data_IF_904126968839
#
_entry.id   IF_904126968839
#
_cell.length_a   1.000
_cell.length_b   1.000
_cell.length_c   1.000
_cell.angle_alpha   90.00
_cell.angle_beta   90.00
_cell.angle_gamma   90.00
#
_symmetry.space_group_name_H-M   'P 1'
#
loop_
_entity.id
_entity.type
_entity.pdbx_description
1 polymer ?
#
# COMPACT_ATOMS: atom_id res chain seq x y z
N UNK A 1 12.74 1.32 -1.64
CA UNK A 1 11.35 1.64 -1.90
C UNK A 1 10.88 2.91 -2.69
N UNK A 2 11.42 3.34 -3.13
CA UNK A 2 10.95 4.77 -4.51
C UNK A 2 11.29 3.75 -5.78
N UNK A 3 12.33 3.01 -5.87
CA UNK A 3 12.54 2.22 -7.38
C UNK A 3 10.98 1.28 -7.33
N UNK A 4 10.74 0.59 -6.41
CA UNK A 4 9.50 -0.30 -6.70
C UNK A 4 8.33 -0.23 -7.10
N UNK A 5 8.01 1.06 -6.38
CA UNK A 5 6.94 2.26 -7.31
C UNK A 5 6.79 1.70 -9.09
N UNK A 6 8.40 2.52 -9.20
CA UNK A 6 8.43 2.91 -10.47
C UNK A 6 8.35 1.71 -11.07
N UNK A 7 9.07 0.32 -10.84
CA UNK A 7 8.77 -0.64 -11.97
C UNK A 7 8.08 -1.61 -11.93
N UNK A 8 6.46 -1.16 -11.23
CA UNK A 8 5.21 -2.12 -11.71
C UNK A 8 3.98 -0.80 -12.43
N UNK A 9 4.51 0.20 -12.92
CA UNK A 9 3.45 1.02 -13.08
C UNK A 9 2.35 1.27 -12.45
N UNK A 10 2.69 1.18 -11.72
CA UNK A 10 1.80 1.83 -11.05
C UNK A 10 1.59 2.98 -10.02
N UNK A 11 2.30 4.57 -10.46
CA UNK A 11 2.85 5.29 -10.57
C UNK A 11 1.68 6.57 -10.50
N UNK A 12 0.77 6.13 -11.17
CA UNK A 12 -0.44 7.08 -11.26
C UNK A 12 -1.55 6.82 -9.68
N UNK A 13 -1.45 5.49 -9.55
CA UNK A 13 -3.12 4.90 -8.79
C UNK A 13 -2.17 4.89 -6.94
N UNK A 14 -1.21 4.44 -6.94
CA UNK A 14 -0.34 4.57 -5.72
C UNK A 14 1.01 5.82 -5.87
N UNK A 15 0.24 6.33 -5.03
CA UNK A 15 1.17 8.06 -4.89
C UNK A 15 2.11 7.65 -3.48
N UNK A 16 3.32 7.40 -3.74
CA UNK A 16 4.10 7.46 -2.90
C UNK A 16 4.87 8.73 -2.68
N UNK A 17 4.41 9.25 -1.63
CA UNK A 17 4.55 10.78 -0.98
C UNK A 17 5.58 10.49 0.16
N UNK A 18 7.08 11.61 0.62
CA UNK A 18 7.76 11.04 1.60
C UNK A 18 8.90 11.40 1.22
N UNK A 19 9.58 12.17 2.18
CA UNK A 19 11.10 12.69 2.46
C UNK A 19 11.53 10.35 2.65
N UNK A 20 13.13 10.33 2.63
CA UNK A 20 13.38 8.55 2.81
C UNK A 20 13.56 8.96 4.06
N UNK A 21 12.16 8.14 4.97
CA UNK A 21 11.99 7.61 6.25
C UNK A 21 10.58 8.15 6.53
N UNK A 22 9.57 9.04 5.72
CA UNK A 22 8.60 9.47 6.14
C UNK A 22 7.42 9.29 4.66
N UNK A 23 7.11 7.86 4.38
CA UNK A 23 6.35 7.73 2.88
C UNK A 23 4.64 7.28 3.38
N UNK A 24 3.98 8.18 2.80
CA UNK A 24 2.53 8.34 3.14
C UNK A 24 2.04 8.14 1.80
N UNK A 25 1.52 6.80 1.57
CA UNK A 25 0.71 6.21 0.65
C UNK A 25 -1.24 6.59 0.38
N UNK A 26 -1.09 7.36 -0.85
CA UNK A 26 -2.15 7.50 -1.02
C UNK A 26 -2.93 6.07 -1.98
N UNK A 27 -3.95 5.70 -1.82
CA UNK A 27 -4.35 4.45 -2.68
C UNK A 27 -5.74 4.89 -3.43
N UNK A 28 -5.18 4.79 -5.29
CA UNK A 28 -6.48 5.53 -5.43
C UNK A 28 -6.82 3.65 -6.45
N UNK A 29 -8.60 4.14 -6.80
CA UNK A 29 -9.09 2.93 -7.42
C UNK A 29 -8.68 2.99 -8.98
N UNK A 30 -9.34 2.50 -9.74
CA UNK A 30 -8.94 2.34 -11.51
C UNK A 30 -9.32 3.65 -11.95
N UNK A 31 -10.40 4.47 -10.72
CA UNK A 31 -11.05 5.97 -11.67
C UNK A 31 -10.27 7.14 -11.05
N UNK A 32 -9.20 6.66 -10.15
CA UNK A 32 -7.99 7.56 -9.51
C UNK A 32 -8.72 8.24 -8.43
N UNK A 33 -9.58 7.82 -7.90
CA UNK A 33 -10.41 8.30 -6.63
C UNK A 33 -9.77 7.57 -5.17
N UNK A 34 -9.83 8.59 -4.70
CA UNK A 34 -9.69 7.65 -2.92
C UNK A 34 -10.42 6.46 -2.26
N UNK A 35 -9.39 4.91 -2.27
CA UNK A 35 -10.53 4.19 -2.15
C UNK A 35 -10.25 3.29 -1.03
N UNK A 36 -11.16 3.21 0.28
CA UNK A 36 -10.58 2.32 1.37
C UNK A 36 -10.56 1.05 1.43
N UNK A 37 -11.12 0.37 -0.01
CA UNK A 37 -10.73 -0.90 0.00
C UNK A 37 -9.66 -1.46 -0.72
N UNK A 38 -9.35 -0.61 -2.12
CA UNK A 38 -7.78 -0.49 -1.95
C UNK A 38 -6.45 -0.15 -0.67
N UNK A 39 -6.87 0.87 0.00
CA UNK A 39 -6.16 1.06 1.32
C UNK A 39 -6.30 -0.42 2.24
N UNK A 40 -7.10 -0.99 2.29
CA UNK A 40 -7.22 -2.26 3.05
C UNK A 40 -6.69 -3.33 2.45
N UNK A 41 -6.95 -3.47 1.22
CA UNK A 41 -6.25 -4.68 0.45
C UNK A 41 -4.53 -4.53 0.05
N UNK A 42 -3.75 -3.06 0.24
CA UNK A 42 -2.94 -2.76 0.27
C UNK A 42 -1.66 -3.15 2.00
N UNK A 43 -3.12 -2.53 2.77
CA UNK A 43 -2.10 -2.21 4.31
C UNK A 43 -2.29 -3.90 5.03
N UNK A 44 -3.28 -4.70 4.24
CA UNK A 44 -3.49 -6.08 4.44
C UNK A 44 -2.12 -7.01 4.22
N UNK A 45 -1.74 -6.86 2.83
CA UNK A 45 -0.95 -7.18 1.75
C UNK A 45 0.65 -7.27 2.97
N UNK A 46 0.78 -5.95 3.60
CA UNK A 46 1.43 -5.47 4.15
C UNK A 46 1.78 -6.41 5.80
N UNK A 47 0.52 -6.33 6.32
CA UNK A 47 0.42 -6.84 7.53
C UNK A 47 0.70 -8.92 7.57
N UNK A 48 0.20 -9.58 6.19
CA UNK A 48 0.44 -10.39 6.17
C UNK A 48 1.61 -10.99 5.94
N UNK A 49 2.41 -9.91 5.03
CA UNK A 49 4.29 -9.85 4.80
C UNK A 49 4.80 -9.92 5.88
N UNK A 50 4.31 -9.60 6.87
CA UNK A 50 5.19 -9.10 8.20
C UNK A 50 6.00 -7.88 8.19
N UNK A 51 4.90 -7.38 7.54
CA UNK A 51 4.82 -5.51 7.36
C UNK A 51 4.28 -4.52 8.25
N UNK A 52 4.52 -3.97 9.40
CA UNK A 52 3.59 -2.85 10.23
C UNK A 52 3.96 -1.60 9.66
N UNK A 53 3.39 -1.29 8.24
CA UNK A 53 3.41 0.28 8.11
C UNK A 53 2.21 1.22 8.11
N UNK A 54 1.80 1.75 9.81
CA UNK A 54 1.25 2.50 9.73
C UNK A 54 0.93 3.77 9.79
N UNK A 55 2.70 4.14 10.08
CA UNK A 55 4.14 5.29 9.29
C UNK A 55 4.95 4.66 8.88
N UNK A 56 5.60 4.75 7.71
CA UNK A 56 7.04 4.26 7.31
C UNK A 56 8.10 5.11 7.94
N UNK A 57 8.36 5.09 9.26
CA UNK A 57 9.32 5.52 9.30
C UNK A 57 11.17 4.64 9.58
N UNK A 58 11.90 5.19 8.42
CA UNK A 58 12.87 4.69 8.78
C UNK A 58 13.77 5.16 10.03
N UNK A 59 14.16 3.63 10.81
CA UNK A 59 14.79 4.43 11.91
C UNK A 59 16.30 3.65 11.83
N UNK A 60 17.57 4.16 12.43
CA UNK A 60 18.86 3.34 12.47
C UNK A 60 18.59 1.69 13.00
N UNK A 61 17.61 1.48 13.36
CA UNK A 61 17.35 0.33 14.03
C UNK A 61 17.17 -0.73 12.82
N UNK A 62 16.56 -0.34 11.99
CA UNK A 62 16.47 -1.48 10.78
C UNK A 62 18.35 -1.91 10.02
N UNK A 63 18.38 -3.09 10.00
CA UNK A 63 19.45 -3.71 9.64
C UNK A 63 19.04 -4.17 7.97
N UNK A 64 19.95 -3.87 7.06
CA UNK A 64 19.73 -4.03 5.53
C UNK A 64 18.85 -5.18 5.40
N UNK A 65 19.06 -6.38 6.09
CA UNK A 65 17.76 -7.74 6.10
C UNK A 65 16.66 -7.10 5.97
N UNK A 66 16.13 -6.30 7.18
CA UNK A 66 14.72 -5.72 7.11
C UNK A 66 14.40 -4.89 6.23
N UNK A 67 15.38 -3.91 5.63
CA UNK A 67 14.89 -3.41 4.46
C UNK A 67 14.85 -3.70 3.63
N UNK A 68 15.54 -5.17 2.76
CA UNK A 68 14.77 -5.83 2.19
C UNK A 68 14.01 -6.52 1.81
N UNK A 69 13.63 -7.16 3.37
CA UNK A 69 12.37 -7.92 3.26
C UNK A 69 10.99 -7.05 3.05
N UNK A 70 11.36 -5.87 3.82
CA UNK A 70 10.19 -4.71 2.91
C UNK A 70 10.26 -4.77 2.36
N UNK A 71 11.08 -3.86 1.20
CA UNK A 71 10.96 -4.23 -0.10
C UNK A 71 10.32 -4.88 -0.70
N UNK A 72 11.05 -6.42 -0.72
CA UNK A 72 10.26 -7.31 -1.47
C UNK A 72 8.32 -7.31 -0.88
N UNK A 73 8.28 -7.37 0.13
CA UNK A 73 6.60 -7.26 0.78
C UNK A 73 6.02 -6.49 -0.11
N UNK A 74 6.50 -4.98 -0.17
CA UNK A 74 6.05 -3.94 -1.10
C UNK A 74 5.66 -4.22 -2.22
N UNK A 75 7.05 -4.70 -3.09
CA UNK A 75 7.02 -4.92 -4.22
C UNK A 75 5.69 -5.78 -4.92
N UNK A 76 5.57 -7.12 -3.73
CA UNK A 76 4.43 -8.00 -4.01
C UNK A 76 2.53 -7.63 -4.01
N UNK A 77 2.39 -6.33 -2.88
CA UNK A 77 1.58 -5.68 -2.63
C UNK A 77 1.68 -5.06 -3.56
N UNK A 78 2.10 -4.22 -4.92
CA UNK A 78 1.91 -3.42 -5.51
C UNK A 78 1.42 -4.38 -6.60
N UNK A 79 2.19 -5.57 -6.97
CA UNK A 79 1.75 -6.62 -7.79
C UNK A 79 0.36 -7.00 -7.86
N UNK A 80 -0.33 -7.30 -6.60
CA UNK A 80 -1.68 -7.51 -6.35
C UNK A 80 -2.61 -6.35 -6.68
N UNK A 81 -2.14 -5.17 -6.05
CA UNK A 81 -2.85 -4.06 -6.36
C UNK A 81 -2.80 -3.77 -7.34
N UNK A 82 -2.09 -3.91 -8.58
CA UNK A 82 -2.15 -3.63 -10.02
C UNK A 82 -3.23 -4.16 -10.71
N UNK A 83 -2.97 -5.97 -10.22
CA UNK A 83 -3.76 -7.25 -10.68
C UNK A 83 -5.41 -6.55 -10.20
N UNK A 84 -5.63 -6.00 -8.95
CA UNK A 84 -6.93 -5.48 -8.46
C UNK A 84 -7.49 -4.54 -9.19
N UNK A 85 -7.04 -3.44 -10.04
CA UNK A 85 -7.35 -2.56 -10.80
C UNK A 85 -7.13 -2.76 -12.16
N UNK A 86 -6.82 -4.09 -12.60
CA UNK A 86 -7.16 -4.48 -14.03
C UNK A 86 -8.64 -5.55 -13.83
N UNK A 87 -8.90 -5.84 -12.65
CA UNK A 87 -9.83 -6.79 -12.93
C UNK A 87 -11.30 -6.08 -12.33
N UNK A 88 -11.20 -4.56 -11.24
CA UNK A 88 -12.13 -3.96 -10.88
C UNK A 88 -12.64 -4.61 -9.74
N UNK A 89 -12.18 -5.28 -9.09
CA UNK A 89 -12.48 -6.60 -7.58
C UNK A 89 -11.35 -6.98 -6.49
N UNK A 90 -11.68 -5.95 -5.56
CA UNK A 90 -10.44 -6.05 -4.72
C UNK A 90 -11.60 -7.47 -3.63
N UNK A 91 -12.51 -7.38 -3.61
CA UNK A 91 -13.13 -8.07 -2.94
C UNK A 91 -12.02 -9.39 -2.08
N UNK A 92 -11.59 -10.33 -2.99
CA UNK A 92 -10.96 -11.56 -2.94
C UNK A 92 -9.73 -11.41 -2.05
N UNK A 93 -9.40 -9.84 -1.60
CA UNK A 93 -7.31 -9.56 -1.11
C UNK A 93 -8.24 -9.44 0.19
N UNK A 94 -9.35 -8.87 0.32
CA UNK A 94 -9.45 -7.84 1.58
C UNK A 94 -9.59 -8.51 2.71
N UNK A 95 -10.16 -10.01 2.68
CA UNK A 95 -9.96 -11.23 3.75
C UNK A 95 -10.92 -11.10 4.50
N UNK A 96 -12.21 -10.06 4.49
CA UNK A 96 -12.78 -9.58 5.37
C UNK A 96 -13.64 -8.29 4.94
N UNK A 97 -14.30 -7.67 5.85
CA UNK A 97 -15.24 -6.59 5.69
C UNK A 97 -14.06 -5.55 5.44
N UNK A 98 -13.78 -3.93 4.85
CA UNK A 98 -12.82 -3.26 4.37
C UNK A 98 -12.76 -2.71 6.14
N UNK A 99 -12.20 -1.56 6.67
CA UNK A 99 -11.77 -0.84 7.60
C UNK A 99 -12.69 0.28 7.36
N UNK A 100 -13.81 0.77 7.87
CA UNK A 100 -14.21 1.80 8.41
C UNK A 100 -13.63 3.27 8.72
N UNK A 101 -13.45 3.90 7.68
CA UNK A 101 -12.90 5.51 8.29
C UNK A 101 -13.63 5.47 9.78
N UNK A 102 -12.52 6.59 10.83
CA UNK A 102 -13.12 6.75 11.66
C UNK A 102 -13.75 8.28 11.80
N UNK A 103 -13.71 9.36 10.85
CA UNK A 103 -13.59 10.37 10.33
C UNK A 103 -14.46 10.30 9.27
N UNK A 104 -15.93 10.48 9.00
CA UNK A 104 -16.88 10.66 7.89
C UNK A 104 -16.74 11.72 7.72
N UNK A 105 -17.36 11.97 5.90
CA UNK A 105 -17.95 13.47 5.37
C UNK A 105 -19.12 13.44 6.16
N UNK A 106 -18.89 14.15 7.30
CA UNK A 106 -20.77 14.76 7.93
C UNK A 106 -21.20 15.59 6.32
N UNK A 107 -22.46 15.25 6.02
CA UNK A 107 -22.96 15.84 4.71
C UNK A 107 -23.39 16.91 5.31
#
# INVERSE_FOLDING_TARGET
MRSSAATTGNGDHLVVRGRAGDLVFATQDEHRRPSQQYRTLFLRRLLTGGVLAPSSVVSSALSDADIDHTVGVVAQACAVYRKTLDTGVPGPWLGGRPVRLVFRRVA
#
